data_IF_142488622078
#
_entry.id   IF_142488622078
#
_cell.length_a   1.000
_cell.length_b   1.000
_cell.length_c   1.000
_cell.angle_alpha   90.00
_cell.angle_beta   90.00
_cell.angle_gamma   90.00
#
_symmetry.space_group_name_H-M   'P 1'
#
loop_
_entity.id
_entity.type
_entity.pdbx_description
1 polymer ?
#
# COMPACT_ATOMS: atom_id res chain seq x y z
N UNK A 1 -24.82 -7.58 20.10
CA UNK A 1 -24.49 -6.87 19.26
C UNK A 1 -22.66 -6.94 19.16
N UNK A 2 -22.42 -7.16 20.23
CA UNK A 2 -20.56 -7.27 20.63
C UNK A 2 -20.33 -8.64 20.64
N UNK A 3 -21.41 -9.57 21.11
CA UNK A 3 -20.88 -10.92 21.07
C UNK A 3 -21.00 -11.75 19.68
N UNK A 4 -21.89 -11.19 18.80
CA UNK A 4 -21.53 -11.73 17.23
C UNK A 4 -20.85 -11.27 16.56
N UNK A 5 -19.82 -10.27 16.81
CA UNK A 5 -18.36 -9.64 16.39
C UNK A 5 -17.46 -10.55 16.91
N UNK A 6 -17.45 -11.00 18.26
CA UNK A 6 -16.11 -11.57 18.61
C UNK A 6 -16.46 -13.27 18.20
N UNK A 7 -17.47 -13.59 17.67
CA UNK A 7 -17.83 -15.44 17.49
C UNK A 7 -17.47 -15.33 16.03
N UNK A 8 -17.79 -14.38 15.34
CA UNK A 8 -17.58 -14.22 14.00
C UNK A 8 -16.11 -13.88 13.48
N UNK A 9 -15.01 -13.33 14.53
CA UNK A 9 -13.55 -13.00 14.56
C UNK A 9 -12.93 -14.61 14.95
N UNK A 10 -13.75 -15.00 15.92
CA UNK A 10 -12.70 -16.36 16.66
C UNK A 10 -13.19 -17.09 15.49
N UNK A 11 -14.02 -17.50 15.03
CA UNK A 11 -14.20 -18.45 13.44
C UNK A 11 -13.59 -18.22 12.50
N UNK A 12 -13.42 -16.25 11.59
CA UNK A 12 -12.54 -16.61 11.07
C UNK A 12 -11.08 -16.48 11.26
N UNK A 13 -10.36 -16.21 12.76
CA UNK A 13 -9.29 -16.69 13.49
C UNK A 13 -8.56 -18.14 13.14
N UNK A 14 -9.83 -18.80 13.84
CA UNK A 14 -9.92 -20.32 13.68
C UNK A 14 -9.39 -21.21 12.15
N UNK A 15 -10.38 -20.51 11.15
CA UNK A 15 -9.85 -20.49 9.81
C UNK A 15 -8.96 -20.62 9.34
N UNK A 16 -8.29 -18.95 9.52
CA UNK A 16 -6.51 -18.81 9.56
C UNK A 16 -5.90 -19.57 9.92
N UNK A 17 -5.72 -19.92 11.26
CA UNK A 17 -5.06 -20.73 12.12
C UNK A 17 -4.73 -22.27 10.96
N UNK A 18 -5.66 -22.83 10.61
CA UNK A 18 -6.11 -24.08 10.39
C UNK A 18 -5.05 -24.36 8.42
N UNK A 19 -5.12 -23.04 7.73
CA UNK A 19 -5.01 -22.39 6.35
C UNK A 19 -3.16 -22.14 6.48
N UNK A 20 -3.07 -21.60 7.87
CA UNK A 20 -1.47 -21.47 8.22
C UNK A 20 -0.89 -22.70 7.92
N UNK A 21 -1.23 -23.42 9.37
CA UNK A 21 -0.84 -24.67 9.40
C UNK A 21 -0.47 -25.73 8.40
N UNK A 22 -1.27 -25.78 7.64
CA UNK A 22 -1.38 -26.88 6.71
C UNK A 22 -0.06 -26.24 5.28
N UNK A 23 -0.13 -24.70 5.30
CA UNK A 23 1.19 -24.05 4.38
C UNK A 23 2.08 -24.45 5.18
N UNK A 24 2.62 -24.45 6.86
CA UNK A 24 3.43 -24.70 7.41
C UNK A 24 4.17 -25.71 6.84
N UNK A 25 3.45 -27.03 7.25
CA UNK A 25 3.84 -28.23 7.20
C UNK A 25 4.16 -28.37 5.75
N UNK A 26 3.35 -28.80 4.59
CA UNK A 26 3.62 -28.46 3.13
C UNK A 26 5.04 -27.84 2.91
N UNK A 27 5.75 -26.38 3.33
CA UNK A 27 6.70 -25.73 3.31
C UNK A 27 7.68 -26.70 3.75
N UNK A 28 7.66 -26.82 4.94
CA UNK A 28 8.74 -27.50 6.11
C UNK A 28 9.59 -29.05 5.58
N UNK A 29 8.16 -30.14 4.88
CA UNK A 29 8.47 -30.95 4.43
C UNK A 29 9.02 -31.55 3.18
N UNK A 30 8.69 -30.79 2.39
CA UNK A 30 9.53 -30.45 1.41
C UNK A 30 10.65 -29.01 1.20
N UNK A 31 10.92 -28.41 2.02
CA UNK A 31 12.22 -27.61 2.13
C UNK A 31 13.34 -28.43 3.04
N UNK A 32 13.07 -29.01 4.03
CA UNK A 32 13.93 -30.09 4.45
C UNK A 32 14.58 -31.02 3.32
N UNK A 33 13.55 -31.56 2.74
CA UNK A 33 14.49 -32.53 1.51
C UNK A 33 14.88 -31.96 0.47
N UNK A 34 14.60 -30.41 -0.01
CA UNK A 34 15.43 -29.92 -0.67
C UNK A 34 16.72 -29.67 -0.31
N UNK A 35 16.54 -29.19 0.99
CA UNK A 35 17.87 -28.06 1.77
C UNK A 35 18.97 -29.49 1.74
N UNK A 36 18.95 -30.61 2.26
CA UNK A 36 19.34 -31.47 2.05
C UNK A 36 20.19 -31.89 0.66
N UNK A 37 19.09 -32.13 -0.37
CA UNK A 37 19.45 -32.38 -1.63
C UNK A 37 20.30 -31.25 -2.54
N UNK A 38 19.93 -29.75 -1.91
CA UNK A 38 21.21 -28.84 -2.19
C UNK A 38 22.80 -28.81 -1.95
N UNK A 39 22.51 -29.24 -0.25
CA UNK A 39 23.86 -29.68 0.39
C UNK A 39 24.44 -30.41 -0.12
N UNK A 40 23.91 -31.36 -0.40
CA UNK A 40 24.97 -32.79 -1.40
C UNK A 40 24.79 -32.15 -2.77
N UNK A 41 23.77 -31.27 -3.62
CA UNK A 41 24.82 -31.08 -4.93
C UNK A 41 26.10 -30.13 -4.32
N UNK A 42 25.74 -29.17 -3.55
CA UNK A 42 27.03 -28.41 -3.36
C UNK A 42 27.63 -29.29 -2.99
N UNK A 43 27.95 -30.43 -2.43
CA UNK A 43 29.19 -31.01 -1.86
C UNK A 43 29.61 -32.40 -3.53
N UNK A 44 28.71 -32.78 -4.11
CA UNK A 44 28.93 -33.09 -5.29
C UNK A 44 29.84 -32.26 -6.41
N UNK A 45 29.11 -30.94 -6.57
CA UNK A 45 29.62 -30.35 -7.38
C UNK A 45 31.35 -29.78 -6.71
N UNK A 46 31.74 -29.43 -5.46
CA UNK A 46 33.13 -29.44 -4.83
C UNK A 46 34.14 -30.79 -5.24
N UNK A 47 33.33 -31.55 -5.33
CA UNK A 47 34.16 -33.00 -4.79
C UNK A 47 34.13 -33.19 -6.64
N UNK A 48 33.64 -32.70 -7.49
CA UNK A 48 33.35 -32.95 -8.71
C UNK A 48 34.17 -32.41 -9.50
N UNK A 49 34.91 -30.79 -8.97
CA UNK A 49 35.90 -29.88 -9.34
C UNK A 49 36.81 -30.43 -8.88
N UNK A 50 37.17 -31.15 -7.85
CA UNK A 50 38.42 -31.39 -7.52
C UNK A 50 39.16 -32.80 -8.03
N UNK A 51 38.20 -33.59 -8.53
CA UNK A 51 38.25 -34.72 -9.09
C UNK A 51 38.74 -34.02 -10.66
N UNK A 52 37.65 -33.36 -11.01
CA UNK A 52 37.88 -32.72 -12.61
C UNK A 52 39.64 -32.19 -13.14
N UNK A 53 40.06 -31.62 -11.71
CA UNK A 53 41.14 -30.87 -11.12
C UNK A 53 42.43 -31.58 -11.03
N UNK A 54 42.09 -32.80 -10.64
CA UNK A 54 43.19 -33.63 -10.15
C UNK A 54 43.77 -34.55 -11.76
N UNK A 55 42.80 -34.82 -11.96
CA UNK A 55 42.52 -35.11 -13.59
C UNK A 55 43.42 -34.59 -14.36
N UNK A 56 42.86 -33.33 -14.18
CA UNK A 56 43.81 -32.26 -15.62
C UNK A 56 44.70 -32.48 -15.17
N UNK A 57 45.56 -32.08 -13.65
CA UNK A 57 46.66 -31.96 -13.33
C UNK A 57 47.59 -32.64 -13.64
N UNK A 58 47.12 -33.87 -13.67
CA UNK A 58 48.76 -35.05 -14.21
C UNK A 58 48.37 -34.60 -15.98
N UNK A 59 47.91 -34.14 -16.57
CA UNK A 59 47.82 -34.31 -18.01
C UNK A 59 48.81 -32.80 -17.98
N UNK A 60 48.18 -32.02 -18.11
CA UNK A 60 48.49 -30.39 -18.05
C UNK A 60 49.73 -29.02 -16.78
N UNK A 61 49.50 -29.98 -15.69
CA UNK A 61 49.74 -29.60 -14.80
C UNK A 61 48.79 -28.51 -13.74
N UNK A 62 49.69 -28.18 -12.87
CA UNK A 62 48.09 -27.59 -11.63
C UNK A 62 48.31 -26.11 -12.34
N UNK A 63 48.57 -25.25 -12.63
CA UNK A 63 48.49 -24.26 -12.77
C UNK A 63 47.26 -23.79 -14.20
N UNK A 64 47.75 -24.73 -15.41
CA UNK A 64 46.73 -24.75 -16.35
C UNK A 64 45.64 -25.67 -15.67
N UNK A 65 45.67 -26.35 -15.08
CA UNK A 65 43.96 -27.03 -14.49
C UNK A 65 43.41 -26.27 -14.04
N UNK A 66 43.91 -25.24 -13.24
CA UNK A 66 43.49 -24.44 -12.17
C UNK A 66 43.11 -23.17 -13.29
N UNK A 67 43.46 -22.71 -14.02
CA UNK A 67 43.28 -22.06 -14.71
C UNK A 67 41.62 -22.42 -15.87
N UNK A 68 41.81 -23.36 -16.58
CA UNK A 68 40.78 -24.35 -16.80
C UNK A 68 39.46 -24.36 -15.91
N UNK A 69 39.83 -24.74 -14.78
CA UNK A 69 38.70 -25.27 -14.03
C UNK A 69 37.86 -24.25 -13.71
N UNK A 70 38.74 -22.82 -13.46
CA UNK A 70 38.36 -21.34 -12.45
C UNK A 70 37.25 -21.05 -13.60
N UNK A 71 38.12 -21.04 -15.25
CA UNK A 71 37.18 -19.95 -15.97
C UNK A 71 36.16 -20.99 -16.54
N UNK A 72 36.12 -22.49 -16.71
CA UNK A 72 34.80 -23.06 -16.92
C UNK A 72 33.93 -22.66 -15.67
N UNK A 73 34.32 -22.71 -14.04
CA UNK A 73 32.97 -22.03 -13.14
C UNK A 73 32.68 -20.71 -13.78
N UNK A 74 33.47 -19.77 -13.88
CA UNK A 74 33.16 -18.64 -14.32
C UNK A 74 31.58 -18.57 -15.47
N UNK A 75 31.97 -19.21 -16.53
CA UNK A 75 31.41 -19.32 -17.46
C UNK A 75 29.81 -19.99 -17.58
N UNK A 76 30.02 -21.37 -15.88
CA UNK A 76 28.68 -21.45 -15.19
C UNK A 76 28.17 -20.08 -14.56
N UNK A 77 28.79 -19.80 -13.69
CA UNK A 77 27.80 -18.96 -13.30
C UNK A 77 27.38 -17.23 -14.13
N UNK A 78 28.14 -17.27 -15.05
CA UNK A 78 27.49 -16.35 -16.04
C UNK A 78 26.52 -16.58 -16.38
N UNK A 79 26.37 -18.28 -17.28
CA UNK A 79 25.15 -18.84 -17.57
C UNK A 79 23.76 -18.79 -16.92
N UNK A 80 24.63 -19.20 -15.53
CA UNK A 80 23.21 -18.85 -14.22
C UNK A 80 22.70 -17.88 -13.78
N UNK A 81 23.64 -16.90 -13.89
CA UNK A 81 23.14 -15.33 -13.43
C UNK A 81 22.35 -14.89 -15.23
N UNK A 82 22.11 -14.91 -16.27
CA UNK A 82 21.44 -15.19 -17.29
C UNK A 82 19.97 -15.87 -17.28
N UNK A 83 19.68 -16.83 -16.91
CA UNK A 83 19.11 -17.56 -16.46
C UNK A 83 18.32 -17.55 -15.55
N UNK A 84 18.76 -16.78 -14.22
CA UNK A 84 18.41 -16.63 -13.12
C UNK A 84 17.32 -14.89 -13.59
N UNK A 85 18.52 -13.96 -13.98
CA UNK A 85 17.59 -12.68 -14.55
C UNK A 85 16.63 -13.03 -15.26
N UNK A 86 16.58 -13.95 -16.44
CA UNK A 86 15.17 -14.16 -17.09
C UNK A 86 14.29 -14.92 -16.33
N UNK A 87 14.14 -15.51 -15.33
CA UNK A 87 13.59 -15.92 -14.61
C UNK A 87 12.36 -15.17 -13.90
N UNK A 88 11.51 -14.73 -14.26
CA UNK A 88 10.45 -13.74 -13.49
C UNK A 88 9.87 -14.46 -12.52
N UNK A 89 9.77 -13.29 -11.38
CA UNK A 89 9.28 -13.41 -10.27
C UNK A 89 7.99 -14.21 -9.78
N UNK A 90 8.07 -15.67 -9.40
CA UNK A 90 6.87 -16.57 -9.94
C UNK A 90 5.35 -16.03 -9.38
N UNK A 91 4.80 -16.41 -9.88
CA UNK A 91 3.19 -16.42 -10.14
C UNK A 91 2.56 -15.76 -8.58
N UNK A 92 3.47 -16.00 -7.35
CA UNK A 92 2.83 -15.72 -6.26
C UNK A 92 2.69 -14.34 -6.04
N UNK A 93 4.66 -13.90 -6.59
CA UNK A 93 4.67 -12.00 -6.79
C UNK A 93 3.53 -11.39 -7.40
N UNK A 94 3.54 -11.86 -8.60
CA UNK A 94 2.45 -11.65 -9.53
C UNK A 94 0.54 -11.08 -9.01
N UNK A 95 0.52 -12.05 -7.81
CA UNK A 95 -0.48 -12.16 -7.19
C UNK A 95 -0.62 -10.86 -6.01
N UNK A 96 0.76 -10.90 -5.73
CA UNK A 96 1.04 -9.85 -4.28
C UNK A 96 0.84 -8.23 -5.36
N UNK A 97 1.85 -8.56 -6.39
CA UNK A 97 1.36 -7.38 -7.28
C UNK A 97 0.06 -6.85 -7.38
N UNK A 98 -1.16 -8.11 -7.46
CA UNK A 98 -2.40 -7.68 -8.15
C UNK A 98 -2.59 -6.92 -6.72
N UNK A 99 -2.78 -7.73 -5.52
CA UNK A 99 -3.54 -7.19 -4.30
C UNK A 99 -2.53 -5.95 -3.60
N UNK A 100 -1.78 -5.70 -4.48
CA UNK A 100 -0.92 -4.27 -3.94
C UNK A 100 -1.67 -2.77 -4.71
N UNK A 101 -1.95 -3.50 -5.97
CA UNK A 101 -2.46 -2.46 -6.94
C UNK A 101 -4.05 -2.10 -6.95
N UNK A 102 -4.49 -3.32 -6.54
CA UNK A 102 -6.05 -3.71 -6.28
C UNK A 102 -6.00 -2.65 -4.79
N UNK A 103 -5.06 -2.72 -3.70
CA UNK A 103 -5.41 -1.56 -2.07
C UNK A 103 -4.82 -0.18 -2.92
N UNK A 104 -3.83 0.19 -3.70
CA UNK A 104 -3.60 1.83 -4.35
C UNK A 104 -4.89 1.93 -4.65
N UNK A 105 -5.54 1.13 -5.80
CA UNK A 105 -6.60 2.12 -6.58
C UNK A 105 -7.84 2.14 -5.41
N UNK A 106 -8.37 1.94 -4.20
CA UNK A 106 -9.10 1.61 -3.52
C UNK A 106 -8.47 3.23 -2.80
N UNK A 107 -7.46 3.01 -2.34
CA UNK A 107 -6.69 4.31 -1.84
C UNK A 107 -7.12 5.81 -2.44
N UNK A 108 -6.54 5.49 -3.66
CA UNK A 108 -7.26 6.50 -4.60
C UNK A 108 -8.54 6.96 -4.63
N UNK A 109 -9.23 6.13 -5.43
CA UNK A 109 -10.93 6.27 -4.86
C UNK A 109 -11.17 7.06 -3.50
N UNK A 110 -10.15 6.46 -2.24
CA UNK A 110 -10.77 7.38 -1.30
C UNK A 110 -10.25 8.76 -0.43
N UNK A 111 -8.94 8.77 -1.47
CA UNK A 111 -8.45 10.15 -1.65
C UNK A 111 -9.90 10.77 -2.71
N UNK A 112 -9.80 10.64 -3.54
CA UNK A 112 -10.98 11.64 -4.44
C UNK A 112 -12.41 11.66 -3.91
N UNK A 113 -12.59 10.84 -3.07
CA UNK A 113 -13.72 11.36 -1.66
C UNK A 113 -13.42 11.78 -1.48
N UNK A 114 -12.55 11.97 -0.29
CA UNK A 114 -12.02 12.93 0.21
C UNK A 114 -11.74 14.18 -0.04
N UNK A 115 -11.03 14.46 -1.44
CA UNK A 115 -11.12 15.87 -1.72
C UNK A 115 -12.62 16.76 -2.34
N UNK A 116 -13.40 15.66 -2.88
CA UNK A 116 -14.44 16.07 -2.88
C UNK A 116 -15.38 16.68 -1.76
N UNK A 117 -15.64 15.96 -0.71
CA UNK A 117 -15.67 16.62 0.62
C UNK A 117 -15.29 17.71 1.48
N UNK A 118 -14.12 18.18 1.12
CA UNK A 118 -13.24 18.67 1.62
C UNK A 118 -13.22 20.39 0.41
N UNK A 119 -13.52 20.06 -0.55
CA UNK A 119 -13.88 21.03 -1.52
C UNK A 119 -15.51 21.44 -1.37
N UNK A 120 -16.47 20.52 -1.24
CA UNK A 120 -17.70 21.27 -0.51
C UNK A 120 -17.99 21.74 0.35
N UNK A 121 -17.12 21.48 1.36
CA UNK A 121 -17.29 22.25 2.92
C UNK A 121 -16.27 23.19 3.12
N UNK A 122 -15.06 23.31 1.95
CA UNK A 122 -14.65 25.04 1.46
C UNK A 122 -15.83 26.05 1.31
N UNK A 123 -16.37 25.39 0.11
CA UNK A 123 -17.65 26.09 -0.62
C UNK A 123 -18.85 26.39 0.54
N UNK A 124 -19.07 25.22 1.42
CA UNK A 124 -20.03 25.85 2.40
C UNK A 124 -19.51 27.03 2.98
N UNK A 125 -18.19 26.62 3.60
CA UNK A 125 -17.68 27.84 4.74
C UNK A 125 -18.05 29.33 4.04
N UNK A 126 -17.04 29.60 2.54
CA UNK A 126 -17.08 30.35 1.34
C UNK A 126 -18.62 31.16 1.59
N UNK A 127 -19.41 30.26 0.94
CA UNK A 127 -20.72 30.65 1.35
C UNK A 127 -21.39 31.51 2.62
N UNK A 128 -21.15 30.56 3.81
CA UNK A 128 -21.44 31.19 5.15
C UNK A 128 -20.75 32.87 4.83
N UNK A 129 -19.22 32.46 4.90
CA UNK A 129 -18.42 33.65 4.84
C UNK A 129 -19.73 34.97 3.96
N UNK A 130 -19.67 34.13 2.52
CA UNK A 130 -20.29 35.14 1.78
C UNK A 130 -21.43 36.06 1.98
N UNK A 131 -23.14 35.04 3.06
CA UNK A 131 -23.51 35.34 3.56
C UNK A 131 -23.65 36.49 4.45
N UNK A 132 -22.66 36.28 5.45
CA UNK A 132 -22.24 37.12 6.27
C UNK A 132 -21.67 38.63 6.13
N UNK A 133 -20.69 38.44 4.91
CA UNK A 133 -20.46 39.85 4.30
C UNK A 133 -21.32 40.56 3.56
N UNK A 134 -22.52 39.75 3.32
CA UNK A 134 -23.43 40.62 2.29
C UNK A 134 -24.26 41.06 3.70
N UNK A 135 -24.53 40.58 4.53
CA UNK A 135 -25.42 41.14 5.66
C UNK A 135 -24.89 42.30 6.79
N UNK A 136 -23.02 42.00 6.80
CA UNK A 136 -22.38 43.13 7.39
C UNK A 136 -22.33 44.09 6.46
N UNK A 137 -22.30 44.11 5.02
CA UNK A 137 -22.05 45.38 3.98
C UNK A 137 -23.69 45.63 3.77
N UNK A 138 -24.99 45.70 3.91
CA UNK A 138 -26.32 45.58 3.83
C UNK A 138 -26.55 45.44 5.07
N UNK A 139 -26.67 46.25 6.26
CA UNK A 139 -27.49 46.01 7.21
C UNK A 139 -28.37 46.81 7.41
N UNK A 140 -28.22 48.25 6.35
CA UNK A 140 -28.85 49.68 6.38
C UNK A 140 -29.81 49.42 5.37
N UNK A 141 -29.71 48.91 4.52
CA UNK A 141 -30.51 49.21 2.84
C UNK A 141 -31.95 48.30 3.25
N UNK A 142 -32.20 47.00 3.75
CA UNK A 142 -33.37 46.66 4.02
C UNK A 142 -34.05 46.87 5.09
N UNK A 143 -33.98 47.41 6.14
CA UNK A 143 -34.65 47.70 7.51
C UNK A 143 -34.85 49.51 7.36
N UNK A 144 -34.36 50.27 6.27
CA UNK A 144 -34.71 51.92 6.57
C UNK A 144 -36.15 52.22 5.87
N UNK A 145 -36.48 51.96 5.12
CA UNK A 145 -37.89 52.67 4.63
C UNK A 145 -39.32 52.36 5.02
N UNK A 146 -39.21 51.33 5.84
CA UNK A 146 -40.57 50.59 6.37
C UNK A 146 -41.02 50.72 7.47
N UNK A 147 -40.64 51.02 8.58
CA UNK A 147 -40.23 51.11 9.84
C UNK A 147 -40.39 52.24 11.11
N UNK A 148 -39.35 53.38 10.48
CA UNK A 148 -39.38 54.41 11.58
C UNK A 148 -40.22 55.62 11.20
N UNK A 149 -41.17 55.79 9.96
CA UNK A 149 -42.35 56.63 10.01
C UNK A 149 -43.18 56.57 11.42
N UNK A 150 -43.69 55.30 11.90
CA UNK A 150 -45.34 55.21 13.16
C UNK A 150 -44.65 55.74 14.17
N UNK A 151 -43.27 56.04 14.43
CA UNK A 151 -42.77 56.28 15.39
C UNK A 151 -42.47 57.56 16.81
N UNK A 152 -42.28 58.45 15.09
CA UNK A 152 -42.07 59.42 15.19
C UNK A 152 -43.13 60.52 15.34
N UNK A 153 -43.98 60.02 14.53
CA UNK A 153 -45.18 60.54 14.72
C UNK A 153 -46.55 60.57 15.87
N UNK A 154 -46.14 59.33 16.38
CA UNK A 154 -46.69 59.57 17.84
C UNK A 154 -46.33 59.96 18.72
N UNK A 155 -44.95 60.22 18.97
CA UNK A 155 -44.07 61.10 20.14
C UNK A 155 -44.50 62.88 19.77
N UNK A 156 -44.30 63.17 18.28
CA UNK A 156 -44.53 64.72 18.37
C UNK A 156 -46.18 64.70 18.43
N UNK A 157 -47.50 63.80 17.93
CA UNK A 157 -48.55 64.07 18.48
C UNK A 157 -49.21 63.98 19.91
N UNK A 158 -48.20 63.22 20.47
CA UNK A 158 -48.56 62.93 22.26
C UNK A 158 -48.20 64.57 22.84
N UNK A 159 -47.42 65.42 22.17
CA UNK A 159 -46.61 66.95 22.69
C UNK A 159 -47.93 67.61 22.31
N UNK A 160 -48.98 67.56 21.33
CA UNK A 160 -49.12 68.69 20.65
C UNK A 160 -50.68 68.80 21.08
N UNK A 161 -51.37 67.33 22.46
CA UNK A 161 -52.34 67.05 22.72
C UNK A 161 -52.55 67.55 24.52
N UNK A 162 -51.66 68.11 25.07
CA UNK A 162 -51.28 68.08 26.40
C UNK A 162 -51.22 70.41 26.57
N UNK A 163 -51.81 71.02 25.71
CA UNK A 163 -52.30 72.49 25.89
C UNK A 163 -54.06 72.26 25.77
#
# INVERSE_FOLDING_TARGET
>A
MMDNLVRNLRVLWRAESIIADIRFRQMLTRSTLRGVAALLGVFAFLMGNLALFFALEQAWGAIWAAALIGAGNLLIAILLLVVAERSKPGREMELALEVRNSALQALETDAQALQQQLTEFRDEVRGVREAVVGFVRHPLDTVLPGMLVPLAGAVIKGLKKSE
#
